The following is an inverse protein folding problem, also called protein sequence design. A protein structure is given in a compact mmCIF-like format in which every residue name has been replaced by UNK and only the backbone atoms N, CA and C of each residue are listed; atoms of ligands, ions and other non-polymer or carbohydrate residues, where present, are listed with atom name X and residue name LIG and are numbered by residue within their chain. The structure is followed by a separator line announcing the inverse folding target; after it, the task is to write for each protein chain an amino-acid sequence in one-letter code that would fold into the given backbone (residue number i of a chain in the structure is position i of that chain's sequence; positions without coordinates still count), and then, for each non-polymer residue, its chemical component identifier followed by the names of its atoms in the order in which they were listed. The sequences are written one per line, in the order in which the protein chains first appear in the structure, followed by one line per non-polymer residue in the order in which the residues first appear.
data_IF_215740915754
#
_entry.id   IF_215740915754
#
_cell.length_a   1.000
_cell.length_b   1.000
_cell.length_c   1.000
_cell.angle_alpha   90.00
_cell.angle_beta   90.00
_cell.angle_gamma   90.00
#
_symmetry.space_group_name_H-M   'P 1'
#
loop_
_entity.id
_entity.type
_entity.pdbx_description
1 polymer ?
#
# COMPACT_ATOMS: atom_id res chain seq x y z
N UNK A 1 -73.02 -60.24 13.53
CA UNK A 1 -72.41 -60.16 14.85
C UNK A 1 -70.63 -60.13 14.57
N UNK A 2 -70.16 -58.98 15.09
CA UNK A 2 -68.75 -58.56 15.31
C UNK A 2 -68.35 -58.41 14.05
N UNK A 3 -66.59 -57.62 13.51
CA UNK A 3 -66.20 -56.58 14.75
C UNK A 3 -65.84 -55.19 13.72
N UNK A 4 -65.47 -53.87 14.59
CA UNK A 4 -64.65 -53.08 14.19
C UNK A 4 -63.41 -53.43 13.63
N UNK A 5 -62.68 -52.33 12.63
CA UNK A 5 -61.26 -51.70 12.54
C UNK A 5 -61.06 -49.96 12.24
N UNK A 6 -61.08 -49.41 12.62
CA UNK A 6 -60.57 -47.76 12.60
C UNK A 6 -59.16 -48.21 12.27
N UNK A 7 -58.56 -47.55 11.38
CA UNK A 7 -57.22 -47.91 10.90
C UNK A 7 -56.47 -45.77 10.90
N UNK A 8 -56.64 -45.27 11.71
CA UNK A 8 -56.05 -44.15 11.93
C UNK A 8 -54.68 -43.79 11.36
N UNK A 9 -54.15 -43.53 10.42
CA UNK A 9 -53.05 -42.87 9.72
C UNK A 9 -52.60 -41.92 10.31
N UNK A 10 -51.63 -42.01 11.42
CA UNK A 10 -50.99 -40.28 11.75
C UNK A 10 -49.57 -40.93 11.27
N UNK A 11 -49.25 -40.51 9.96
CA UNK A 11 -47.86 -40.57 9.68
C UNK A 11 -47.50 -38.97 10.14
N UNK A 12 -46.31 -39.54 11.03
CA UNK A 12 -45.20 -38.35 11.34
C UNK A 12 -44.00 -37.97 10.06
N UNK A 13 -43.93 -36.82 10.06
CA UNK A 13 -43.00 -36.36 8.88
C UNK A 13 -41.52 -35.72 9.74
N UNK A 14 -40.39 -36.43 9.56
CA UNK A 14 -39.35 -36.98 9.62
C UNK A 14 -38.66 -35.49 9.22
N UNK A 15 -38.38 -34.32 9.66
CA UNK A 15 -37.53 -33.43 9.03
C UNK A 15 -35.84 -33.91 9.17
N UNK A 16 -35.71 -34.37 8.36
CA UNK A 16 -33.74 -34.49 8.09
C UNK A 16 -33.37 -33.02 8.05
N UNK A 17 -32.91 -32.80 8.93
CA UNK A 17 -32.18 -31.15 8.72
C UNK A 17 -30.65 -31.24 7.89
N UNK A 18 -30.91 -31.25 6.64
CA UNK A 18 -29.65 -31.29 5.77
C UNK A 18 -28.24 -30.04 5.98
N UNK A 19 -27.90 -30.44 7.18
CA UNK A 19 -26.30 -29.39 7.52
C UNK A 19 -25.42 -29.97 6.01
N UNK A 20 -25.48 -29.11 5.19
CA UNK A 20 -25.01 -28.66 4.07
C UNK A 20 -23.23 -27.95 4.81
N UNK A 21 -22.35 -28.56 5.09
CA UNK A 21 -21.17 -27.92 5.16
C UNK A 21 -20.48 -27.50 4.06
N UNK A 22 -20.41 -26.34 4.25
CA UNK A 22 -19.60 -25.18 3.10
C UNK A 22 -18.00 -25.76 3.03
N UNK A 23 -17.83 -26.38 1.67
CA UNK A 23 -16.77 -27.15 1.62
C UNK A 23 -16.05 -25.34 1.19
N UNK A 24 -14.55 -25.31 1.77
CA UNK A 24 -13.93 -23.98 1.99
C UNK A 24 -13.39 -23.80 -0.01
N UNK A 25 -13.93 -22.64 -0.47
CA UNK A 25 -13.37 -22.74 -1.83
C UNK A 25 -11.81 -22.72 -1.81
N UNK A 26 -11.13 -23.49 -2.93
CA UNK A 26 -9.56 -22.84 -3.27
C UNK A 26 -9.42 -21.56 -3.29
N UNK A 27 -8.53 -20.80 -3.29
CA UNK A 27 -8.12 -19.92 -3.16
C UNK A 27 -6.84 -19.45 -4.03
N UNK A 28 -6.75 -18.89 -5.67
CA UNK A 28 -5.62 -19.07 -6.46
C UNK A 28 -4.76 -17.61 -5.86
N UNK A 29 -3.22 -17.77 -5.86
CA UNK A 29 -2.51 -16.46 -5.21
C UNK A 29 -1.39 -16.49 -6.45
N UNK A 30 -1.26 -15.18 -6.75
CA UNK A 30 0.15 -15.10 -7.69
C UNK A 30 1.40 -14.82 -6.29
N UNK A 31 2.71 -15.60 -6.68
CA UNK A 31 3.65 -15.33 -6.40
C UNK A 31 5.21 -15.15 -6.66
N UNK A 32 5.26 -13.98 -7.19
CA UNK A 32 5.77 -13.42 -7.51
C UNK A 32 7.41 -12.57 -6.50
N UNK A 33 8.37 -12.21 -7.90
CA UNK A 33 9.68 -11.40 -7.04
C UNK A 33 10.54 -12.20 -7.07
N UNK A 34 11.44 -11.95 -6.15
CA UNK A 34 12.39 -12.77 -5.32
C UNK A 34 12.30 -13.81 -4.59
N UNK A 35 11.85 -14.80 -5.13
CA UNK A 35 11.10 -16.21 -4.51
C UNK A 35 11.94 -17.21 -5.12
N UNK A 36 11.72 -18.22 -4.48
CA UNK A 36 12.11 -19.62 -4.95
C UNK A 36 11.21 -20.65 -5.91
N UNK A 37 9.74 -20.05 -5.79
CA UNK A 37 8.56 -20.56 -6.33
C UNK A 37 7.70 -19.88 -7.05
N UNK A 38 8.48 -19.16 -7.95
CA UNK A 38 7.49 -18.05 -8.47
C UNK A 38 6.51 -18.43 -9.64
N UNK A 39 5.13 -18.52 -8.64
CA UNK A 39 4.29 -19.18 -9.73
C UNK A 39 2.92 -19.04 -8.94
N UNK A 40 1.49 -19.40 -9.69
CA UNK A 40 -0.08 -19.20 -9.39
C UNK A 40 0.31 -20.28 -8.20
N UNK A 41 -0.20 -20.38 -6.80
CA UNK A 41 -0.39 -21.22 -5.77
C UNK A 41 -1.74 -21.44 -5.34
N UNK A 42 -2.68 -22.88 -5.58
CA UNK A 42 -3.65 -22.89 -5.03
C UNK A 42 -3.61 -23.32 -3.66
N UNK A 43 -4.23 -22.39 -2.63
CA UNK A 43 -4.01 -23.02 -1.62
C UNK A 43 -5.55 -23.28 -1.04
N UNK A 44 -5.18 -24.32 0.13
CA UNK A 44 -6.53 -25.50 0.58
C UNK A 44 -6.91 -24.36 1.83
N UNK A 45 -8.51 -24.75 2.41
CA UNK A 45 -8.85 -23.75 3.55
C UNK A 45 -8.87 -22.39 3.57
N UNK A 46 -9.41 -22.11 2.68
CA UNK A 46 -9.32 -20.07 2.52
C UNK A 46 -8.17 -19.47 2.64
N UNK A 47 -7.22 -20.08 2.51
CA UNK A 47 -5.69 -19.56 1.89
C UNK A 47 -5.19 -18.35 3.05
N UNK A 48 -4.29 -18.56 3.56
CA UNK A 48 -3.61 -16.93 4.69
C UNK A 48 -2.29 -16.50 4.34
N UNK A 49 -2.04 -15.38 4.53
CA UNK A 49 -0.88 -14.89 4.53
C UNK A 49 0.38 -15.85 4.69
N UNK A 50 0.32 -16.24 5.63
CA UNK A 50 1.47 -16.92 5.88
C UNK A 50 1.68 -18.53 5.10
N UNK A 51 0.33 -18.88 4.77
CA UNK A 51 0.47 -20.39 3.65
C UNK A 51 0.96 -19.72 2.57
N UNK A 52 0.62 -18.70 1.82
CA UNK A 52 1.28 -18.06 0.32
C UNK A 52 2.72 -17.85 0.85
N UNK A 53 2.94 -17.25 1.99
CA UNK A 53 4.25 -16.44 2.00
C UNK A 53 5.52 -17.84 2.72
N UNK A 54 4.80 -18.65 3.20
CA UNK A 54 5.77 -19.94 3.32
C UNK A 54 5.53 -20.80 2.02
N UNK A 55 4.79 -20.82 0.81
CA UNK A 55 4.97 -21.17 -0.04
C UNK A 55 5.86 -20.74 -1.37
N UNK A 56 5.98 -19.18 -0.88
CA UNK A 56 6.86 -18.56 -1.88
C UNK A 56 8.43 -18.43 -1.68
N UNK A 57 8.93 -19.48 -0.42
CA UNK A 57 10.19 -19.41 0.08
C UNK A 57 10.81 -17.67 -0.46
N UNK A 58 10.78 -17.28 0.21
CA UNK A 58 11.92 -15.92 -0.22
C UNK A 58 12.91 -16.04 -0.03
N UNK A 59 14.34 -15.52 -1.04
CA UNK A 59 15.31 -15.75 -1.19
C UNK A 59 15.53 -15.03 -0.54
N UNK A 60 17.27 -15.53 0.03
CA UNK A 60 18.47 -14.37 0.54
C UNK A 60 18.11 -13.18 0.52
N UNK A 61 17.88 -12.81 -0.85
CA UNK A 61 18.34 -11.82 -1.73
C UNK A 61 16.58 -10.78 -1.46
N UNK A 62 15.72 -11.77 -1.03
CA UNK A 62 14.58 -11.07 -0.98
C UNK A 62 14.57 -10.07 0.22
N UNK A 63 14.16 -8.84 -0.17
CA UNK A 63 13.80 -7.33 0.70
C UNK A 63 12.40 -7.82 1.26
N UNK A 64 12.09 -8.83 2.74
CA UNK A 64 10.98 -8.92 2.66
C UNK A 64 10.26 -7.68 3.99
N UNK A 65 10.84 -6.97 4.24
CA UNK A 65 10.00 -5.40 4.45
C UNK A 65 9.61 -4.85 3.42
N UNK A 66 10.15 -4.81 2.47
CA UNK A 66 9.47 -4.26 1.33
C UNK A 66 8.42 -4.98 0.29
N UNK A 67 7.82 -6.08 0.89
CA UNK A 67 7.51 -7.38 0.78
C UNK A 67 5.86 -6.20 0.51
N UNK A 68 5.09 -7.41 -1.01
CA UNK A 68 3.91 -6.39 -1.29
C UNK A 68 2.36 -7.27 -1.10
N UNK A 69 1.12 -7.06 -0.69
CA UNK A 69 0.25 -8.30 -0.61
C UNK A 69 -0.65 -7.28 -1.87
N UNK A 70 -0.83 -7.53 -2.86
CA UNK A 70 -1.56 -6.52 -4.18
C UNK A 70 -2.62 -7.41 -4.36
N UNK A 71 -4.01 -6.99 -4.31
CA UNK A 71 -5.72 -7.34 -4.12
C UNK A 71 -6.15 -6.70 -5.36
N UNK A 72 -6.63 -7.52 -6.39
CA UNK A 72 -7.66 -6.91 -7.08
C UNK A 72 -8.77 -6.20 -6.50
N UNK A 73 -9.49 -6.68 -5.60
CA UNK A 73 -10.65 -5.76 -4.57
C UNK A 73 -10.15 -4.72 -4.08
N UNK A 74 -8.90 -4.25 -4.33
CA UNK A 74 -8.53 -2.74 -4.21
C UNK A 74 -8.08 -1.60 -4.86
N UNK A 75 -8.46 -2.22 -6.40
CA UNK A 75 -7.91 -1.52 -7.67
C UNK A 75 -9.08 -0.57 -7.53
N UNK A 76 -10.29 -0.64 -7.76
CA UNK A 76 -11.21 0.32 -8.38
C UNK A 76 -11.16 1.60 -6.69
N UNK A 77 -10.72 1.20 -5.63
CA UNK A 77 -10.88 2.36 -4.84
C UNK A 77 -9.24 3.22 -4.78
N UNK A 78 -8.27 2.40 -5.45
CA UNK A 78 -7.17 3.02 -5.15
C UNK A 78 -6.85 3.95 -6.65
N UNK A 79 -7.85 3.57 -7.66
CA UNK A 79 -7.77 3.83 -8.96
C UNK A 79 -8.73 5.02 -8.76
N UNK A 80 -9.84 5.18 -7.95
CA UNK A 80 -10.35 6.61 -7.56
C UNK A 80 -9.45 7.85 -6.66
N UNK A 81 -8.42 6.68 -5.43
CA UNK A 81 -7.60 8.06 -4.79
C UNK A 81 -6.68 8.62 -6.10
N UNK A 82 -6.35 7.97 -7.23
CA UNK A 82 -5.18 8.61 -7.84
C UNK A 82 -6.17 9.44 -8.63
N UNK A 83 -7.49 9.56 -9.11
CA UNK A 83 -8.09 10.15 -9.77
C UNK A 83 -8.59 11.34 -9.25
N UNK A 84 -8.53 11.30 -7.60
CA UNK A 84 -8.73 12.37 -6.94
C UNK A 84 -7.70 13.60 -6.77
N UNK A 85 -6.53 12.63 -6.53
CA UNK A 85 -5.05 13.35 -6.49
C UNK A 85 -4.78 14.12 -7.98
N UNK A 86 -5.21 13.21 -9.20
CA UNK A 86 -4.63 14.03 -10.25
C UNK A 86 -5.65 15.34 -10.30
N UNK A 87 -7.03 14.97 -9.71
CA UNK A 87 -7.70 16.48 -10.45
C UNK A 87 -7.55 17.45 -9.46
N UNK A 88 -7.12 17.24 -8.02
CA UNK A 88 -6.78 18.33 -6.85
C UNK A 88 -5.39 19.02 -7.28
N UNK A 89 -4.58 17.90 -8.76
CA UNK A 89 -3.19 18.65 -8.60
C UNK A 89 -3.61 19.53 -10.12
N UNK A 90 -4.51 19.44 -10.89
CA UNK A 90 -5.05 20.52 -12.24
C UNK A 90 -5.98 21.47 -11.68
N UNK A 91 -6.15 21.31 -10.53
CA UNK A 91 -7.57 22.10 -10.03
C UNK A 91 -6.44 23.68 -9.22
N UNK A 92 -5.36 22.65 -8.68
CA UNK A 92 -4.55 23.60 -8.17
C UNK A 92 -3.45 24.47 -9.25
N UNK A 93 -3.05 23.53 -10.27
CA UNK A 93 -2.26 24.63 -11.35
C UNK A 93 -2.80 25.57 -11.71
N UNK A 94 -4.46 25.11 -12.13
CA UNK A 94 -5.73 26.00 -12.34
C UNK A 94 -5.76 27.74 -11.91
N UNK A 95 -5.84 27.20 -10.43
CA UNK A 95 -5.83 28.50 -9.67
C UNK A 95 -4.66 29.61 -9.17
N UNK A 96 -3.36 29.00 -9.41
CA UNK A 96 -2.32 29.33 -9.33
C UNK A 96 -2.07 30.30 -10.23
N UNK A 97 -2.29 29.31 -11.17
CA UNK A 97 -2.19 30.30 -12.83
C UNK A 97 -3.07 31.63 -13.01
N UNK A 98 -4.15 31.42 -12.62
CA UNK A 98 -5.18 32.76 -12.23
C UNK A 98 -4.68 33.92 -11.15
N UNK A 99 -3.99 33.22 -10.00
CA UNK A 99 -3.82 33.93 -8.50
C UNK A 99 -2.29 34.56 -8.85
N UNK A 100 -1.76 34.64 -10.41
CA UNK A 100 -0.21 34.99 -10.99
C UNK A 100 1.06 33.94 -10.18
N UNK A 101 0.74 32.85 -9.70
CA UNK A 101 1.38 32.30 -8.68
C UNK A 101 2.28 30.74 -10.06
N UNK A 102 3.08 31.52 -10.52
CA UNK A 102 3.81 30.22 -11.81
C UNK A 102 4.59 29.26 -10.86
N UNK A 103 5.28 29.55 -10.44
CA UNK A 103 6.28 28.43 -9.75
C UNK A 103 5.37 26.99 -9.34
N UNK A 104 3.99 27.46 -8.68
CA UNK A 104 3.04 26.34 -7.75
C UNK A 104 2.91 25.92 -9.11
N UNK A 105 2.24 26.73 -10.53
CA UNK A 105 1.07 25.75 -11.35
C UNK A 105 2.63 25.54 -12.02
N UNK A 106 4.15 25.09 -12.25
CA UNK A 106 4.96 24.55 -12.93
C UNK A 106 4.86 23.01 -12.05
N UNK A 107 4.92 23.19 -10.67
CA UNK A 107 5.37 22.63 -9.48
C UNK A 107 4.19 21.59 -9.47
N UNK A 108 2.47 21.99 -9.46
CA UNK A 108 1.84 21.18 -9.71
C UNK A 108 1.48 20.27 -11.22
N UNK A 109 1.93 20.81 -12.35
CA UNK A 109 1.96 20.29 -13.50
C UNK A 109 3.27 19.18 -13.76
N UNK A 110 4.24 19.31 -12.85
CA UNK A 110 5.24 18.46 -12.57
C UNK A 110 4.83 17.52 -11.91
N UNK A 111 4.43 17.38 -10.41
CA UNK A 111 3.85 16.37 -9.65
C UNK A 111 2.55 15.58 -10.79
N UNK A 112 2.11 16.07 -10.92
CA UNK A 112 0.83 15.38 -12.27
C UNK A 112 1.67 14.57 -13.03
N UNK A 113 2.28 14.99 -14.05
CA UNK A 113 2.84 14.50 -15.03
C UNK A 113 3.81 13.43 -14.09
N UNK A 114 4.83 13.27 -12.80
CA UNK A 114 4.83 12.26 -12.69
C UNK A 114 4.10 11.02 -11.95
N UNK A 115 2.88 11.32 -11.35
CA UNK A 115 1.76 10.94 -10.93
C UNK A 115 1.07 10.05 -11.68
N UNK A 116 0.93 10.65 -13.29
CA UNK A 116 -0.08 10.09 -13.54
C UNK A 116 0.71 8.64 -14.44
N UNK A 117 1.62 8.09 -14.56
CA UNK A 117 2.51 7.59 -15.29
C UNK A 117 2.40 6.36 -13.75
N UNK A 118 2.11 6.38 -12.76
CA UNK A 118 2.37 5.48 -11.62
C UNK A 118 0.96 4.20 -12.07
N UNK A 119 1.52 3.40 -11.64
CA UNK A 119 0.47 2.41 -11.70
C UNK A 119 -0.38 1.78 -10.53
N UNK A 120 -1.63 1.49 -10.79
CA UNK A 120 -2.54 1.15 -9.43
C UNK A 120 -2.59 -0.61 -9.56
N UNK A 121 -1.63 -0.81 -8.44
CA UNK A 121 -1.40 -1.82 -7.79
C UNK A 121 -2.12 -2.87 -6.80
N UNK A 122 -2.97 -2.26 -6.04
CA UNK A 122 -3.97 -2.84 -5.23
C UNK A 122 -3.18 -3.05 -4.01
N UNK A 123 -2.25 -2.59 -3.15
CA UNK A 123 -1.19 -2.69 -2.65
C UNK A 123 -1.85 -2.27 -1.26
N UNK A 124 -1.94 -3.50 -0.06
CA UNK A 124 -2.26 -3.05 1.43
C UNK A 124 -1.48 -3.76 2.00
N UNK A 125 -1.05 -2.86 2.72
CA UNK A 125 -0.15 -3.03 3.88
C UNK A 125 -0.09 -4.04 5.06
N UNK A 126 0.89 -5.03 4.93
CA UNK A 126 0.42 -6.25 5.65
C UNK A 126 2.16 -6.71 6.68
N UNK A 127 2.14 -7.71 7.09
CA UNK A 127 3.02 -8.63 7.29
C UNK A 127 3.45 -9.15 6.97
N UNK A 128 5.06 -9.52 6.07
CA UNK A 128 4.56 -10.74 5.18
C UNK A 128 6.65 -11.37 5.25
N UNK A 129 6.94 -11.14 6.56
CA UNK A 129 7.73 -12.11 6.75
C UNK A 129 6.87 -13.47 7.04
N UNK A 130 7.13 -14.95 6.53
CA UNK A 130 6.92 -15.81 6.43
C UNK A 130 6.59 -16.69 7.67
N UNK A 131 7.44 -16.38 8.82
CA UNK A 131 7.45 -16.74 9.89
C UNK A 131 6.67 -15.99 11.21
N UNK A 132 7.34 -14.76 10.51
CA UNK A 132 6.39 -13.77 12.03
C UNK A 132 4.88 -13.52 11.72
N UNK A 133 4.73 -13.56 10.23
CA UNK A 133 2.74 -13.98 10.14
C UNK A 133 2.24 -15.02 10.69
N UNK A 134 2.90 -16.39 10.52
CA UNK A 134 2.69 -17.88 11.02
C UNK A 134 2.17 -17.79 12.56
N UNK A 135 3.15 -16.56 13.51
CA UNK A 135 3.18 -16.78 14.71
C UNK A 135 2.24 -15.82 15.10
N UNK A 136 1.68 -14.92 14.38
CA UNK A 136 0.91 -13.35 15.13
C UNK A 136 -0.26 -13.69 14.20
N UNK A 137 -1.23 -14.40 14.70
CA UNK A 137 -3.07 -14.58 13.99
C UNK A 137 -3.38 -13.58 13.80
N UNK A 138 -2.96 -12.35 14.62
CA UNK A 138 -3.92 -11.20 13.67
C UNK A 138 -3.57 -10.40 12.81
N UNK A 139 -2.20 -10.71 12.48
CA UNK A 139 -1.61 -10.61 11.00
C UNK A 139 -1.81 -11.42 10.16
N UNK A 140 -1.95 -12.44 10.45
CA UNK A 140 -2.08 -13.82 9.48
C UNK A 140 -3.77 -13.78 8.67
N UNK A 141 -3.64 -12.41 8.05
CA UNK A 141 -4.85 -12.31 7.27
C UNK A 141 -5.65 -12.91 6.49
N UNK A 142 -7.11 -13.63 5.97
CA UNK A 142 -7.62 -14.20 4.53
C UNK A 142 -6.82 -13.67 3.72
N UNK A 143 -6.85 -14.44 2.42
CA UNK A 143 -6.17 -14.09 1.13
C UNK A 143 -7.66 -14.15 -0.03
N UNK A 144 -7.65 -13.48 -1.04
CA UNK A 144 -8.69 -13.15 -1.52
C UNK A 144 -8.14 -14.13 -3.02
N UNK A 145 -8.78 -14.62 -3.53
CA UNK A 145 -8.89 -15.53 -5.00
C UNK A 145 -8.52 -14.10 -5.80
N UNK A 146 -7.02 -14.33 -6.54
CA UNK A 146 -6.08 -13.57 -7.54
C UNK A 146 -5.00 -12.41 -6.53
N UNK A 147 -5.38 -12.42 -5.27
CA UNK A 147 -4.08 -11.97 -4.66
C UNK A 147 -3.11 -12.38 -5.18
N UNK A 148 -2.14 -11.40 -4.96
CA UNK A 148 -0.43 -11.70 -5.24
C UNK A 148 0.37 -11.10 -4.10
N UNK A 149 1.09 -11.89 -3.68
CA UNK A 149 2.63 -11.79 -3.12
C UNK A 149 3.86 -11.66 -3.65
N UNK A 150 4.08 -10.18 -3.84
CA UNK A 150 5.51 -9.98 -4.21
C UNK A 150 6.69 -9.08 -3.65
N UNK A 151 7.62 -10.20 -3.63
CA UNK A 151 9.11 -9.38 -2.67
C UNK A 151 10.07 -8.88 -3.45
N UNK A 152 10.43 -7.80 -3.82
CA UNK A 152 11.34 -7.23 -4.34
C UNK A 152 12.97 -7.08 -3.45
N UNK A 153 13.74 -6.53 -4.82
CA UNK A 153 15.00 -6.25 -3.87
C UNK A 153 15.30 -5.48 -3.10
N UNK A 154 16.09 -5.46 -2.16
CA UNK A 154 16.55 -4.24 -1.14
C UNK A 154 17.31 -3.20 -1.95
N UNK A 155 16.71 -2.30 -2.17
CA UNK A 155 17.01 -0.79 -2.25
C UNK A 155 18.48 -0.60 -1.33
N UNK A 156 19.30 0.44 -2.24
CA UNK A 156 20.38 0.80 -1.00
C UNK A 156 20.35 2.47 -0.99
N UNK A 157 19.22 3.15 -1.16
CA UNK A 157 18.90 4.47 -1.18
C UNK A 157 17.60 4.64 -0.85
N UNK A 158 17.12 6.50 -0.45
CA UNK A 158 16.33 7.12 0.20
C UNK A 158 15.88 7.66 -0.96
N UNK A 159 14.55 7.90 -1.19
CA UNK A 159 14.63 8.72 -2.47
C UNK A 159 13.87 10.25 -1.60
N UNK A 160 13.16 11.31 -2.26
CA UNK A 160 13.15 12.31 -1.65
C UNK A 160 12.09 13.24 -2.83
N UNK A 161 10.90 13.70 -2.86
CA UNK A 161 9.98 13.78 -3.84
C UNK A 161 8.88 14.71 -3.20
N UNK A 162 8.59 14.86 -4.20
CA UNK A 162 7.04 16.20 -3.83
C UNK A 162 7.51 17.48 -4.56
N UNK A 163 7.53 18.56 -3.14
CA UNK A 163 7.74 19.52 -3.07
C UNK A 163 9.04 20.37 -3.10
N UNK A 164 9.83 19.68 -3.90
CA UNK A 164 11.30 19.21 -4.42
C UNK A 164 11.50 20.30 -5.90
N UNK A 165 13.04 20.71 -5.52
CA UNK A 165 13.44 21.29 -6.67
C UNK A 165 13.63 20.24 -8.21
N UNK A 166 14.30 18.84 -7.73
CA UNK A 166 14.04 17.95 -8.49
C UNK A 166 13.88 16.47 -7.43
N UNK A 167 13.49 15.23 -7.72
CA UNK A 167 13.13 14.41 -6.68
C UNK A 167 14.89 13.43 -6.61
N UNK A 168 14.92 13.63 -5.61
CA UNK A 168 16.74 13.34 -4.80
C UNK A 168 16.38 11.39 -4.86
N UNK A 169 18.07 10.99 -5.50
CA UNK A 169 17.95 9.82 -4.82
C UNK A 169 19.29 9.96 -4.07
N UNK A 170 19.32 9.59 -2.36
CA UNK A 170 20.40 9.54 -1.71
C UNK A 170 20.63 8.15 -1.26
N UNK A 171 22.03 7.81 -1.33
CA UNK A 171 22.51 6.56 -0.75
C UNK A 171 22.14 6.79 0.71
N UNK A 172 21.71 5.24 1.18
CA UNK A 172 21.17 4.68 2.64
C UNK A 172 22.51 5.10 3.47
N UNK A 173 22.58 6.07 4.05
CA UNK A 173 23.81 6.14 5.18
C UNK A 173 22.61 5.60 7.11
N UNK A 174 23.78 4.67 7.75
CA UNK A 174 23.09 3.44 8.86
C UNK A 174 22.87 4.88 9.33
N UNK A 175 22.06 4.75 10.39
CA UNK A 175 21.24 5.54 11.43
C UNK A 175 21.04 6.67 11.15
N UNK A 176 20.51 7.15 9.72
CA UNK A 176 20.27 8.74 9.43
C UNK A 176 18.60 8.60 9.40
N UNK A 177 17.94 10.13 9.90
CA UNK A 177 17.00 10.38 9.58
C UNK A 177 16.66 11.45 8.88
N UNK A 178 14.54 11.30 8.58
CA UNK A 178 14.79 11.87 7.57
C UNK A 178 15.06 13.09 6.91
N UNK A 179 15.22 14.54 8.73
CA UNK A 179 15.35 15.60 8.37
C UNK A 179 17.18 15.38 7.70
N UNK A 180 18.03 14.22 7.83
CA UNK A 180 19.07 14.81 7.22
C UNK A 180 19.52 14.46 6.08
N UNK A 181 18.42 13.74 5.49
CA UNK A 181 17.87 13.33 4.02
C UNK A 181 17.56 14.63 3.32
N UNK A 182 16.63 14.88 3.97
CA UNK A 182 15.72 16.23 3.44
C UNK A 182 16.98 17.57 3.12
N UNK A 183 17.72 17.42 4.30
CA UNK A 183 18.89 18.82 3.99
C UNK A 183 19.89 18.45 2.67
N UNK A 184 19.65 17.29 2.31
CA UNK A 184 21.06 16.87 0.93
C UNK A 184 20.12 16.86 -0.36
N UNK A 185 18.79 17.53 -0.06
CA UNK A 185 17.80 17.56 -1.58
C UNK A 185 16.86 18.99 -0.91
N UNK A 186 17.18 19.46 -2.10
CA UNK A 186 16.59 21.17 -2.24
C UNK A 186 15.14 21.07 -1.90
N UNK A 187 14.34 21.45 -0.94
CA UNK A 187 13.14 21.88 -0.98
C UNK A 187 12.78 22.96 -2.09
N UNK A 188 11.65 23.37 -2.92
CA UNK A 188 10.86 24.40 -3.38
C UNK A 188 10.50 25.39 -2.40
N UNK A 189 10.62 26.73 -3.03
CA UNK A 189 9.46 27.64 -2.32
C UNK A 189 8.37 27.26 -1.60
N UNK A 190 7.31 26.16 -2.39
CA UNK A 190 6.08 25.83 -2.30
C UNK A 190 5.93 25.24 -1.29
N UNK A 191 7.62 24.34 -0.80
CA UNK A 191 7.05 22.82 0.21
C UNK A 191 6.72 23.61 1.38
N UNK A 192 5.90 22.65 2.48
CA UNK A 192 5.50 22.68 3.63
C UNK A 192 7.24 22.92 4.54
N UNK A 193 7.03 23.55 5.85
CA UNK A 193 8.00 23.81 6.05
C UNK A 193 7.84 23.04 7.90
N UNK A 194 6.90 22.84 8.18
CA UNK A 194 6.53 21.97 9.31
C UNK A 194 6.64 20.61 9.30
N UNK A 195 5.86 19.69 8.06
CA UNK A 195 5.74 18.94 7.94
C UNK A 195 6.37 17.88 6.52
N UNK A 196 6.87 16.51 7.33
CA UNK A 196 7.05 15.92 5.86
C UNK A 196 6.44 14.77 6.21
N UNK A 197 5.88 13.70 4.92
CA UNK A 197 5.42 12.68 5.06
C UNK A 197 6.80 11.10 4.36
N UNK A 198 6.75 10.08 5.89
CA UNK A 198 7.90 9.18 5.45
C UNK A 198 7.03 7.98 5.19
N UNK A 199 7.23 7.06 4.42
CA UNK A 199 6.54 6.09 3.63
C UNK A 199 7.74 5.12 3.63
N UNK A 200 7.74 3.87 4.32
CA UNK A 200 8.31 3.08 4.52
C UNK A 200 8.35 1.79 3.81
N UNK A 201 9.46 1.00 3.34
CA UNK A 201 8.87 -0.33 2.20
C UNK A 201 7.95 -1.19 2.64
N UNK A 202 7.10 -1.05 3.68
CA UNK A 202 5.86 -2.26 4.02
C UNK A 202 5.11 -1.25 3.54
N UNK A 203 5.01 -0.17 3.24
CA UNK A 203 3.61 0.70 3.23
C UNK A 203 3.28 1.88 4.16
N UNK A 204 3.79 1.14 5.19
CA UNK A 204 3.70 2.23 6.49
C UNK A 204 3.86 4.18 6.01
N UNK A 205 2.66 4.69 6.32
CA UNK A 205 2.79 6.13 6.60
C UNK A 205 2.75 6.86 7.54
N UNK A 206 3.75 7.78 7.97
CA UNK A 206 3.71 8.56 9.23
C UNK A 206 4.02 10.42 8.83
N UNK A 207 3.62 11.21 9.26
CA UNK A 207 3.89 12.45 9.52
C UNK A 207 5.19 12.41 10.22
N UNK A 208 6.00 13.79 9.75
CA UNK A 208 7.36 13.44 10.99
C UNK A 208 7.30 15.39 10.74
N UNK A 209 7.21 15.90 11.87
CA UNK A 209 7.52 17.43 12.41
C UNK A 209 9.14 17.34 12.01
N UNK A 210 9.05 18.71 11.40
CA UNK A 210 10.23 19.35 11.09
C UNK A 210 10.88 20.77 11.80
N UNK A 211 9.72 21.49 11.77
CA UNK A 211 10.25 22.81 12.42
C UNK A 211 10.59 22.52 13.89
N UNK A 212 11.20 24.19 14.18
CA UNK A 212 11.38 23.55 15.65
C UNK A 212 10.24 23.65 16.70
N UNK A 213 9.34 24.15 16.44
CA UNK A 213 8.11 23.85 17.29
C UNK A 213 7.67 22.95 17.10
N UNK A 214 7.66 22.26 15.89
CA UNK A 214 6.54 20.83 16.62
C UNK A 214 7.63 19.45 15.94
N UNK A 215 9.43 19.75 16.32
CA UNK A 215 10.62 18.53 16.01
C UNK A 215 9.91 17.36 16.47
N UNK A 216 9.76 16.59 15.82
CA UNK A 216 9.76 14.66 16.31
C UNK A 216 10.47 14.36 16.37
N UNK A 217 10.76 13.12 17.47
CA UNK A 217 11.80 12.53 17.45
C UNK A 217 12.38 11.81 16.42
N UNK A 218 13.52 11.76 16.02
CA UNK A 218 14.35 11.32 14.85
C UNK A 218 13.87 9.68 14.52
N UNK A 219 13.64 9.08 13.66
CA UNK A 219 13.54 8.50 13.36
C UNK A 219 14.31 7.60 12.36
N UNK A 220 14.91 6.53 12.29
CA UNK A 220 15.68 6.13 10.89
C UNK A 220 14.86 5.10 9.90
N UNK A 221 15.48 5.45 8.58
CA UNK A 221 14.93 5.06 7.51
C UNK A 221 15.04 3.81 7.02
N UNK A 222 14.20 2.63 6.96
CA UNK A 222 14.85 2.06 6.42
C UNK A 222 15.09 1.88 4.73
N UNK A 223 15.86 1.00 4.37
CA UNK A 223 16.28 0.89 2.46
C UNK A 223 15.14 0.57 2.02
N UNK A 224 15.24 2.10 1.09
CA UNK A 224 13.88 1.74 0.31
C UNK A 224 13.03 2.95 0.30
N UNK A 225 12.86 3.43 1.81
CA UNK A 225 12.06 4.55 2.28
C UNK A 225 12.37 5.49 1.26
N UNK A 226 10.74 6.08 1.57
CA UNK A 226 10.70 7.00 0.70
C UNK A 226 9.78 8.54 1.62
N UNK A 227 10.80 9.81 1.36
CA UNK A 227 10.62 10.88 2.46
C UNK A 227 9.56 11.92 0.83
N UNK A 228 8.57 12.24 1.61
CA UNK A 228 7.75 12.88 0.53
C UNK A 228 7.37 14.30 1.32
N UNK A 229 7.87 15.75 0.64
CA UNK A 229 7.88 16.65 0.86
C UNK A 229 6.37 17.44 0.40
N UNK A 230 5.60 17.53 1.18
CA UNK A 230 4.30 17.71 1.16
C UNK A 230 4.00 19.52 0.63
N UNK A 231 3.45 20.03 -0.46
CA UNK A 231 2.48 21.33 -0.83
C UNK A 231 2.49 21.79 0.65
N UNK A 232 3.18 23.33 0.62
CA UNK A 232 1.97 24.49 1.94
C UNK A 232 1.00 24.29 2.36
N UNK A 233 0.56 23.80 3.21
CA UNK A 233 -0.81 23.32 4.03
C UNK A 233 -1.70 24.66 2.91
N UNK A 234 -1.10 26.02 3.29
CA UNK A 234 -2.58 26.94 2.94
C UNK A 234 -2.23 27.07 1.50
N UNK A 235 -1.54 26.44 1.10
CA UNK A 235 -1.60 26.75 -0.82
C UNK A 235 -2.63 25.67 -1.37
N UNK A 236 -2.57 24.83 -0.49
CA UNK A 236 -3.24 23.24 -1.36
C UNK A 236 -4.60 23.29 -0.21
N UNK A 237 -5.11 23.72 0.56
CA UNK A 237 -5.80 23.51 1.61
C UNK A 237 -7.34 24.32 0.90
N UNK A 238 -7.18 25.58 -0.25
CA UNK A 238 -8.27 25.65 -1.18
C UNK A 238 -8.32 24.75 -2.32
N UNK A 239 -7.88 24.11 -2.33
CA UNK A 239 -8.58 22.72 -3.25
C UNK A 239 -8.66 21.82 -2.59
N UNK A 240 -8.07 21.38 -2.20
CA UNK A 240 -8.56 19.82 -0.93
C UNK A 240 -7.13 19.95 0.34
N UNK A 241 -7.92 20.11 1.59
CA UNK A 241 -7.03 19.68 2.90
C UNK A 241 -6.64 18.18 2.82
N UNK A 242 -7.21 17.64 2.36
CA UNK A 242 -6.72 16.05 2.86
C UNK A 242 -5.30 15.54 1.46
N UNK A 243 -5.37 16.79 0.59
CA UNK A 243 -4.67 15.93 -0.47
C UNK A 243 -3.46 15.50 -0.20
N UNK A 244 -2.43 16.31 0.86
CA UNK A 244 -0.99 15.97 1.11
C UNK A 244 -1.04 14.59 1.56
N UNK A 245 -2.39 14.38 2.20
CA UNK A 245 -2.59 12.76 3.17
C UNK A 245 -2.74 11.50 2.14
N UNK A 246 -3.72 12.31 1.15
CA UNK A 246 -3.87 11.28 -0.28
C UNK A 246 -2.91 10.59 -0.90
N UNK A 247 -2.23 12.08 -1.31
CA UNK A 247 -0.87 11.87 -1.99
C UNK A 247 0.22 10.87 -1.47
N UNK A 248 0.32 10.86 0.25
CA UNK A 248 1.08 10.25 0.78
C UNK A 248 0.67 9.05 0.45
N UNK A 249 -0.67 8.55 0.58
CA UNK A 249 -1.57 7.28 0.76
C UNK A 249 -1.22 6.61 -0.50
N UNK A 250 -1.27 7.39 -1.83
CA UNK A 250 -1.42 6.53 -2.84
C UNK A 250 0.20 6.64 -3.07
N UNK A 251 1.25 7.53 -2.69
CA UNK A 251 2.49 6.90 -3.07
C UNK A 251 3.01 5.72 -2.07
N UNK A 252 2.57 4.95 -0.81
CA UNK A 252 2.78 3.96 -0.55
C UNK A 252 2.62 2.82 -0.68
N UNK A 253 1.19 2.88 -1.48
CA UNK A 253 1.01 1.46 -2.87
C UNK A 253 2.15 1.46 -3.59
N UNK A 254 3.00 2.13 -3.88
CA UNK A 254 3.80 1.85 -5.11
C UNK A 254 4.58 0.84 -4.48
N UNK A 255 5.75 0.08 -5.81
CA UNK A 255 6.31 -1.27 -5.39
C UNK A 255 7.82 -0.59 -5.80
N UNK A 256 8.37 -1.19 -4.68
CA UNK A 256 9.96 -1.38 -5.06
C UNK A 256 10.11 -2.00 -6.05
N UNK A 257 11.49 -1.80 -6.59
CA UNK A 257 12.04 -2.36 -7.97
C UNK A 257 12.37 -3.95 -7.95
N UNK A 258 11.65 -4.56 -8.53
CA UNK A 258 12.04 -6.09 -8.56
C UNK A 258 13.16 -6.51 -9.56
N UNK A 259 13.81 -7.18 -9.45
CA UNK A 259 14.55 -8.08 -10.13
C UNK A 259 14.04 -7.59 -12.01
N UNK A 260 14.91 -6.75 -12.86
CA UNK A 260 14.55 -6.52 -13.65
C UNK A 260 14.31 -7.76 -15.08
N UNK A 261 12.65 -8.26 -15.33
CA UNK A 261 12.58 -9.16 -16.16
C UNK A 261 13.78 -8.49 -17.95
N UNK A 262 14.59 -9.84 -17.59
CA UNK A 262 15.32 -9.90 -18.81
C UNK A 262 14.36 -10.11 -20.15
#
# INVERSE_FOLDING_TARGET
MRRLHTHRRMCLFALLAWCASAVAAPVQVELTGVVANAATQTLKDHGRLSDAALAAQPLAQAYILGAAWLRPGLLESQERLKAGVLFDLDSLRQQAGQQGKPDLASLAGAMTDWIKPMPVTGRQPALLDPRAVEVNPPENRLLADGDRLYYPLRPDAIRVVGAVQQPCTLPLVPLQDALRYLAACAATGEADQDIIFVIEPDGHVFEQGIALWNRSTPVTLAPGALIYVPLRARAISQVDPSFNHDLATFLATQLLPGPRAK
#
